data_IF_988997383016
#
_entry.id   IF_988997383016
#
_cell.length_a   1.000
_cell.length_b   1.000
_cell.length_c   1.000
_cell.angle_alpha   90.00
_cell.angle_beta   90.00
_cell.angle_gamma   90.00
#
_symmetry.space_group_name_H-M   'P 1'
#
loop_
_entity.id
_entity.type
_entity.pdbx_description
1 polymer ?
#
# COMPACT_ATOMS: atom_id res chain seq x y z
N UNK A 1 -19.03 1.24 6.33
CA UNK A 1 -19.25 -0.34 6.01
C UNK A 1 -18.07 -0.69 5.10
N UNK A 2 -17.24 -2.01 5.09
CA UNK A 2 -16.44 -2.36 4.43
C UNK A 2 -16.20 -3.91 4.58
N UNK A 3 -15.83 -4.88 3.45
CA UNK A 3 -15.90 -6.11 3.43
C UNK A 3 -14.26 -6.39 4.14
N UNK A 4 -14.36 -7.18 5.26
CA UNK A 4 -13.02 -7.45 5.55
C UNK A 4 -12.37 -8.70 5.02
N UNK A 5 -11.08 -8.32 4.42
CA UNK A 5 -10.62 -9.26 4.04
C UNK A 5 -9.44 -10.39 5.10
N UNK A 6 -10.10 -11.53 5.77
CA UNK A 6 -9.04 -12.51 6.37
C UNK A 6 -7.92 -12.75 6.18
N UNK A 7 -6.53 -12.17 7.08
CA UNK A 7 -5.22 -12.48 6.88
C UNK A 7 -5.12 -13.94 6.57
N UNK A 8 -4.28 -14.10 5.71
CA UNK A 8 -4.33 -15.73 5.28
C UNK A 8 -2.71 -15.33 3.88
N UNK A 9 -2.26 -16.44 3.59
CA UNK A 9 -1.32 -16.70 3.15
C UNK A 9 -1.68 -17.07 1.43
N UNK A 10 -1.77 -16.39 0.35
CA UNK A 10 -1.89 -16.08 -1.02
C UNK A 10 -0.99 -17.40 -1.74
N UNK A 11 -1.50 -18.55 -2.06
CA UNK A 11 -0.77 -19.51 -2.32
C UNK A 11 -0.91 -19.84 -3.81
N UNK A 12 -1.93 -19.13 -4.27
CA UNK A 12 -2.32 -19.24 -5.69
C UNK A 12 -2.13 -17.58 -6.41
N UNK A 13 -2.28 -17.66 -7.48
CA UNK A 13 -2.73 -16.63 -8.53
C UNK A 13 -3.88 -15.71 -8.38
N UNK A 14 -4.08 -15.06 -7.99
CA UNK A 14 -5.52 -14.19 -7.66
C UNK A 14 -6.21 -12.71 -8.05
N UNK A 15 -6.84 -12.21 -8.07
CA UNK A 15 -7.12 -10.88 -8.73
C UNK A 15 -8.24 -10.49 -7.85
N UNK A 16 -7.96 -9.50 -6.52
CA UNK A 16 -8.94 -8.84 -6.15
C UNK A 16 -9.95 -8.44 -6.84
N UNK A 17 -10.75 -8.89 -6.17
CA UNK A 17 -12.42 -8.44 -7.27
C UNK A 17 -12.93 -6.97 -6.95
N UNK A 18 -13.59 -6.32 -7.66
CA UNK A 18 -14.15 -5.46 -7.60
C UNK A 18 -15.61 -6.17 -7.07
N UNK A 19 -16.56 -5.73 -6.01
CA UNK A 19 -17.14 -6.10 -5.59
C UNK A 19 -18.30 -5.10 -5.03
N UNK A 20 -20.06 -5.52 -5.44
CA UNK A 20 -20.81 -4.52 -5.28
C UNK A 20 -21.65 -5.02 -3.76
N UNK A 21 -21.88 -4.84 -3.18
CA UNK A 21 -21.82 -5.09 -1.43
C UNK A 21 -23.11 -4.06 -0.79
N UNK A 22 -24.21 -4.16 -0.24
CA UNK A 22 -24.73 -3.43 0.54
C UNK A 22 -25.63 -2.44 -0.05
N UNK A 23 -25.96 -1.94 -1.22
CA UNK A 23 -25.67 -0.67 -2.11
C UNK A 23 -24.71 -0.16 -2.49
N UNK A 24 -23.34 -0.57 -2.06
CA UNK A 24 -22.55 0.16 -2.40
C UNK A 24 -21.76 -0.60 -4.05
N UNK A 25 -21.46 0.30 -4.77
CA UNK A 25 -20.76 -0.72 -6.13
C UNK A 25 -18.60 -0.48 -5.48
N UNK A 26 -18.61 -0.90 -5.99
CA UNK A 26 -16.31 -1.44 -5.46
C UNK A 26 -16.62 -0.98 -4.21
N UNK A 27 -17.42 -1.94 -3.07
CA UNK A 27 -17.38 -2.24 -1.65
C UNK A 27 -15.65 -1.64 -1.84
N UNK A 28 -15.63 -0.91 -0.24
CA UNK A 28 -14.06 -0.69 0.46
C UNK A 28 -13.95 -2.05 1.10
N UNK A 29 -12.28 -2.37 1.22
CA UNK A 29 -12.38 -3.03 1.68
C UNK A 29 -11.43 -3.03 2.89
N UNK A 30 -11.65 -4.14 3.52
CA UNK A 30 -10.60 -3.86 4.87
C UNK A 30 -9.55 -4.83 5.17
N UNK A 31 -8.69 -4.72 5.41
CA UNK A 31 -7.72 -5.64 5.80
C UNK A 31 -7.43 -5.91 7.40
N UNK A 32 -8.18 -6.70 7.64
CA UNK A 32 -7.88 -7.77 8.63
C UNK A 32 -6.40 -7.38 9.81
N UNK A 33 -6.23 -7.48 10.56
CA UNK A 33 -5.63 -8.34 11.52
C UNK A 33 -5.66 -9.56 12.05
N UNK A 34 -5.32 -10.84 11.67
CA UNK A 34 -5.68 -11.71 11.93
C UNK A 34 -5.14 -12.05 13.76
N UNK A 35 -5.61 -13.24 13.99
CA UNK A 35 -5.38 -13.50 15.72
C UNK A 35 -3.63 -14.12 15.64
N UNK A 36 -2.97 -13.00 16.48
CA UNK A 36 -1.37 -13.04 17.02
C UNK A 36 -0.89 -11.60 15.82
N UNK A 37 -1.74 -11.08 15.47
CA UNK A 37 -0.84 -9.92 14.16
C UNK A 37 -0.55 -10.88 12.77
N UNK A 38 -1.00 -11.63 12.49
CA UNK A 38 -1.10 -11.95 11.22
C UNK A 38 -1.65 -11.26 10.26
N UNK A 39 -0.97 -10.72 9.07
CA UNK A 39 -1.35 -9.81 8.06
C UNK A 39 -1.11 -10.44 6.34
N UNK A 40 -2.22 -10.29 5.71
CA UNK A 40 -2.33 -10.57 4.57
C UNK A 40 -1.10 -10.83 3.95
N UNK A 41 -0.67 -12.12 3.36
CA UNK A 41 0.70 -12.58 2.63
C UNK A 41 0.66 -13.06 1.49
N UNK A 42 1.16 -12.33 0.33
CA UNK A 42 1.17 -12.94 -1.15
C UNK A 42 2.99 -13.93 -1.28
N UNK A 43 2.11 -15.36 -1.35
CA UNK A 43 3.75 -16.11 -1.16
C UNK A 43 4.51 -16.06 -2.00
N UNK A 44 5.49 -16.59 -1.63
CA UNK A 44 6.62 -16.99 -3.03
C UNK A 44 6.03 -18.03 -4.15
N UNK A 45 6.40 -17.44 -5.20
CA UNK A 45 5.89 -18.02 -6.68
C UNK A 45 4.57 -17.74 -7.65
N UNK A 46 3.85 -16.57 -6.34
CA UNK A 46 2.42 -16.24 -6.84
C UNK A 46 1.70 -14.96 -6.77
N UNK A 47 1.63 -14.46 -7.54
CA UNK A 47 0.96 -13.14 -8.01
C UNK A 47 -0.49 -12.55 -7.80
N UNK A 48 -0.57 -11.54 -6.75
CA UNK A 48 -1.23 -10.82 -6.64
C UNK A 48 -1.79 -9.98 -7.69
N UNK A 49 -2.75 -9.71 -8.28
CA UNK A 49 -2.98 -8.55 -8.92
C UNK A 49 -4.45 -7.83 -8.07
N UNK A 50 -4.44 -6.24 -8.20
CA UNK A 50 -5.05 -5.31 -7.90
C UNK A 50 -5.55 -4.43 -8.52
N UNK A 51 -6.50 -4.64 -9.74
CA UNK A 51 -7.36 -3.71 -10.47
C UNK A 51 -7.10 -2.22 -10.09
N UNK A 52 -7.60 -1.17 -11.02
CA UNK A 52 -7.90 0.14 -10.17
C UNK A 52 -9.03 0.28 -10.29
N UNK A 53 -8.94 1.04 -9.30
CA UNK A 53 -10.26 1.89 -8.22
C UNK A 53 -10.30 1.29 -6.71
N UNK A 54 -9.78 0.18 -6.84
CA UNK A 54 -9.91 -0.70 -5.45
C UNK A 54 -9.41 0.24 -4.23
N UNK A 55 -9.94 0.32 -3.05
CA UNK A 55 -9.51 1.19 -1.84
C UNK A 55 -9.94 0.01 -0.78
N UNK A 56 -8.40 0.29 0.02
CA UNK A 56 -7.97 -0.82 1.16
C UNK A 56 -8.09 -0.16 2.47
N UNK A 57 -8.73 -0.07 3.17
CA UNK A 57 -8.40 0.40 4.90
C UNK A 57 -7.87 -0.39 5.44
N UNK A 58 -6.91 0.40 6.80
CA UNK A 58 -6.42 -0.87 7.59
C UNK A 58 -6.52 0.11 9.30
N UNK A 59 -6.77 -0.77 9.98
CA UNK A 59 -6.83 -0.04 11.65
C UNK A 59 -4.78 -0.44 11.83
N UNK A 60 -4.64 1.04 12.71
CA UNK A 60 -3.42 0.80 13.25
C UNK A 60 -2.85 -0.50 14.10
N UNK A 61 -2.04 -1.09 13.38
CA UNK A 61 -2.09 -2.51 14.48
C UNK A 61 -0.71 -2.07 15.13
N UNK A 62 -0.47 -2.01 16.56
CA UNK A 62 0.37 -2.08 17.81
C UNK A 62 1.47 -2.52 17.44
N UNK A 63 1.66 -3.33 16.61
CA UNK A 63 3.33 -4.85 16.60
C UNK A 63 4.13 -4.12 15.63
N UNK A 64 3.59 -2.91 14.62
CA UNK A 64 4.77 -2.61 13.77
C UNK A 64 5.02 -3.79 12.52
N UNK A 65 4.11 -4.87 12.58
CA UNK A 65 3.87 -5.61 11.53
C UNK A 65 3.93 -5.03 10.05
N UNK A 66 3.96 -5.45 9.04
CA UNK A 66 3.54 -4.54 7.55
C UNK A 66 2.07 -5.05 7.58
N UNK A 67 1.11 -4.27 6.98
CA UNK A 67 -0.04 -4.91 6.04
C UNK A 67 -0.47 -5.28 5.42
N UNK A 68 0.41 -5.44 4.45
CA UNK A 68 0.60 -6.34 3.27
C UNK A 68 1.51 -6.63 2.96
N UNK A 69 2.14 -7.92 3.04
CA UNK A 69 3.76 -8.48 2.81
C UNK A 69 3.56 -9.30 1.72
N UNK A 70 4.47 -8.88 0.56
CA UNK A 70 4.79 -9.61 -0.51
C UNK A 70 5.86 -10.19 -0.69
N UNK A 71 6.13 -11.64 -0.64
CA UNK A 71 6.82 -12.65 -0.63
C UNK A 71 6.93 -13.02 -2.12
N UNK A 72 5.64 -12.71 -3.73
CA UNK A 72 5.64 -13.34 -4.80
C UNK A 72 5.79 -11.96 -5.33
N UNK A 73 4.64 -12.11 -6.00
CA UNK A 73 4.37 -10.83 -7.68
C UNK A 73 3.53 -9.87 -6.39
N UNK A 74 3.37 -8.35 -7.30
CA UNK A 74 2.34 -7.72 -6.51
C UNK A 74 2.26 -7.13 -8.01
N UNK A 75 1.01 -6.77 -8.97
CA UNK A 75 0.69 -6.32 -9.65
C UNK A 75 -0.68 -5.37 -9.55
N UNK A 76 -0.17 -3.76 -9.43
CA UNK A 76 -1.46 -2.63 -8.85
C UNK A 76 -1.52 -2.19 -10.06
N UNK A 77 -2.46 -1.58 -10.79
CA UNK A 77 -2.61 -1.63 -11.59
C UNK A 77 -3.85 -0.45 -11.73
N UNK A 78 -3.56 0.30 -10.98
CA UNK A 78 -4.75 1.75 -11.00
C UNK A 78 -4.38 2.70 -12.20
N UNK A 79 -4.95 3.75 -12.12
CA UNK A 79 -5.08 4.66 -13.18
C UNK A 79 -5.14 5.75 -12.46
N UNK A 80 -4.87 7.42 -13.37
CA UNK A 80 -4.86 8.38 -13.09
C UNK A 80 -6.56 8.84 -12.29
N UNK A 81 -7.28 8.23 -13.08
CA UNK A 81 -8.67 8.60 -12.59
C UNK A 81 -9.31 7.43 -11.60
N UNK A 82 -8.80 6.43 -11.47
CA UNK A 82 -9.19 5.29 -10.52
C UNK A 82 -7.70 5.04 -10.03
N UNK A 83 -7.30 5.34 -8.65
CA UNK A 83 -5.94 4.97 -8.39
C UNK A 83 -6.37 3.85 -7.25
N UNK A 84 -5.29 2.74 -7.05
CA UNK A 84 -5.94 1.92 -5.97
C UNK A 84 -5.10 2.72 -4.81
N UNK A 85 -5.90 2.49 -3.84
CA UNK A 85 -5.82 3.59 -2.59
C UNK A 85 -5.59 2.26 -1.20
N UNK A 86 -4.76 3.11 -0.28
CA UNK A 86 -4.21 2.04 0.58
C UNK A 86 -4.42 3.36 2.04
N UNK A 87 -5.23 2.97 2.90
CA UNK A 87 -5.52 4.30 3.94
C UNK A 87 -6.13 3.54 5.14
N UNK A 88 -6.22 5.30 6.01
CA UNK A 88 -6.27 4.78 7.50
C UNK A 88 -8.39 4.50 7.62
N UNK A 89 -8.82 3.93 8.22
CA UNK A 89 -10.45 3.65 8.52
C UNK A 89 -10.70 4.64 8.57
N UNK A 90 -10.30 6.05 9.29
CA UNK A 90 -11.18 7.42 9.36
C UNK A 90 -10.82 8.42 7.68
N UNK A 91 -10.25 7.66 7.33
CA UNK A 91 -9.91 8.24 6.00
C UNK A 91 -11.41 8.37 4.96
N UNK A 92 -12.32 9.29 5.36
CA UNK A 92 -13.89 9.54 4.99
C UNK A 92 -13.50 9.77 3.47
N UNK A 93 -12.63 10.57 2.80
CA UNK A 93 -12.46 11.30 1.74
C UNK A 93 -11.75 10.18 0.79
N UNK A 94 -11.46 8.48 1.37
CA UNK A 94 -11.36 7.25 0.17
C UNK A 94 -12.31 6.16 0.21
N UNK A 95 -12.92 5.71 -1.40
CA UNK A 95 -13.73 4.71 -0.86
C UNK A 95 -14.85 4.39 -1.04
N UNK A 96 -15.70 3.48 -1.26
CA UNK A 96 -17.08 3.45 -1.22
C UNK A 96 -17.73 2.23 -0.39
N UNK A 97 -18.42 2.92 0.68
CA UNK A 97 -18.38 4.43 1.22
C UNK A 97 -17.20 4.66 1.46
N UNK A 98 -16.94 5.86 1.75
CA UNK A 98 -15.66 6.43 2.56
C UNK A 98 -15.89 6.39 3.65
N UNK A 99 -17.09 6.96 4.58
CA UNK A 99 -16.86 6.07 6.23
C UNK A 99 -17.00 4.60 6.71
N UNK A 100 -16.11 4.36 6.81
CA UNK A 100 -16.19 2.83 7.12
C UNK A 100 -16.22 2.50 8.16
N UNK A 101 -15.86 3.35 9.43
CA UNK A 101 -15.88 3.28 10.54
C UNK A 101 -17.44 3.74 11.38
N UNK A 102 -18.05 4.55 10.43
CA UNK A 102 -19.50 4.62 10.88
C UNK A 102 -19.59 5.85 11.65
N UNK A 103 -19.16 6.85 11.98
CA UNK A 103 -18.65 8.15 12.75
C UNK A 103 -19.34 9.06 12.14
N UNK A 104 -19.33 9.38 10.67
CA UNK A 104 -19.37 10.07 9.44
C UNK A 104 -17.55 10.75 9.56
N UNK A 105 -17.67 12.47 10.00
CA UNK A 105 -16.33 12.96 10.06
C UNK A 105 -15.65 13.37 11.56
N UNK A 106 -16.57 12.39 12.35
CA UNK A 106 -15.68 12.49 13.71
C UNK A 106 -14.18 12.65 14.24
N UNK A 107 -14.18 11.44 13.56
CA UNK A 107 -12.48 11.14 13.33
C UNK A 107 -11.56 11.59 12.56
N UNK A 108 -10.49 11.78 12.78
CA UNK A 108 -9.73 12.11 12.09
C UNK A 108 -8.74 10.53 11.31
N UNK A 109 -8.09 10.68 10.57
CA UNK A 109 -7.03 9.76 10.02
C UNK A 109 -6.22 9.76 11.04
N UNK A 110 -4.91 8.57 11.17
CA UNK A 110 -3.70 8.98 12.19
C UNK A 110 -3.04 8.03 11.55
N UNK A 111 -1.42 8.36 11.41
CA UNK A 111 -0.32 7.90 11.14
C UNK A 111 -0.42 6.50 12.09
N UNK A 112 -0.41 5.51 10.84
CA UNK A 112 -0.11 3.84 11.68
C UNK A 112 1.64 4.04 11.67
N UNK A 113 1.79 2.72 13.15
CA UNK A 113 3.32 2.28 12.94
C UNK A 113 3.60 1.46 12.26
N UNK A 114 3.16 1.18 10.98
CA UNK A 114 3.15 0.17 9.81
C UNK A 114 3.90 0.45 8.54
N UNK A 115 4.20 0.03 8.02
CA UNK A 115 4.66 -0.33 6.38
C UNK A 115 3.44 -0.86 5.96
N UNK A 116 2.61 -0.49 5.11
CA UNK A 116 1.42 -0.43 4.38
C UNK A 116 1.82 -1.53 3.23
N UNK A 117 2.82 -1.57 2.76
CA UNK A 117 3.44 -2.77 1.98
C UNK A 117 4.39 -3.32 2.35
N UNK A 118 5.14 -4.30 2.53
CA UNK A 118 6.25 -4.84 2.94
C UNK A 118 6.99 -5.79 1.33
N UNK A 119 7.49 -5.36 1.00
CA UNK A 119 8.24 -6.43 -0.25
C UNK A 119 9.83 -7.06 0.45
N UNK A 120 9.42 -8.38 0.80
CA UNK A 120 10.46 -9.07 1.29
C UNK A 120 11.37 -10.00 0.24
N UNK A 121 12.55 -10.01 0.31
CA UNK A 121 14.05 -10.54 -0.30
C UNK A 121 13.62 -11.71 -0.90
N UNK A 122 12.49 -12.37 -0.96
CA UNK A 122 12.43 -13.46 -1.88
C UNK A 122 10.92 -12.82 -3.06
N UNK A 123 10.67 -11.69 -3.22
CA UNK A 123 9.55 -11.00 -3.87
C UNK A 123 10.19 -11.39 -5.29
N UNK A 124 8.93 -11.37 -6.03
CA UNK A 124 9.29 -11.47 -7.85
C UNK A 124 9.46 -10.29 -8.58
N UNK A 125 10.40 -9.27 -7.92
CA UNK A 125 10.57 -7.87 -8.46
C UNK A 125 10.39 -7.74 -10.32
N UNK A 126 10.84 -8.65 -11.07
CA UNK A 126 10.52 -8.54 -12.06
C UNK A 126 9.09 -8.28 -12.63
N UNK A 127 8.19 -9.09 -12.06
CA UNK A 127 6.94 -9.16 -11.90
C UNK A 127 6.20 -8.02 -11.41
N UNK A 128 6.68 -7.37 -9.87
CA UNK A 128 6.39 -6.44 -9.57
C UNK A 128 6.25 -5.12 -10.33
N UNK A 129 4.84 -4.66 -10.17
CA UNK A 129 4.85 -3.37 -10.83
C UNK A 129 3.57 -3.00 -10.52
N UNK A 130 3.93 -1.52 -9.53
CA UNK A 130 2.14 -0.68 -8.95
C UNK A 130 2.82 0.73 -9.75
N UNK A 131 1.41 0.58 -10.29
CA UNK A 131 0.77 2.05 -10.96
C UNK A 131 -0.16 2.50 -10.07
N UNK A 132 -0.15 3.89 -10.26
CA UNK A 132 -0.89 4.59 -9.38
C UNK A 132 -1.46 3.94 -8.15
N UNK A 133 -0.90 3.65 -7.17
CA UNK A 133 -0.37 3.10 -6.20
C UNK A 133 -0.50 4.35 -5.09
N UNK A 134 -1.62 4.24 -4.26
CA UNK A 134 -1.40 5.81 -3.07
C UNK A 134 -1.21 5.04 -1.95
N UNK A 135 -0.47 5.72 -1.55
CA UNK A 135 -0.46 5.39 0.35
C UNK A 135 -1.02 6.21 0.96
N UNK A 136 -1.29 6.32 1.85
CA UNK A 136 -1.58 7.45 3.07
C UNK A 136 -1.37 6.77 4.49
N UNK A 137 -1.46 8.06 5.35
CA UNK A 137 -1.32 7.63 6.83
C UNK A 137 -0.41 6.35 7.12
N UNK A 138 0.39 6.39 7.07
CA UNK A 138 1.48 4.88 7.33
C UNK A 138 2.85 5.58 7.88
N UNK A 139 3.17 4.64 8.41
CA UNK A 139 5.07 5.35 8.51
C UNK A 139 5.87 5.38 7.76
N UNK A 140 5.45 3.88 7.02
CA UNK A 140 5.72 3.44 5.46
C UNK A 140 4.70 3.31 4.35
N UNK A 141 5.13 3.79 3.13
CA UNK A 141 4.21 3.67 2.28
C UNK A 141 4.69 2.09 1.75
N UNK A 142 5.97 2.22 1.17
CA UNK A 142 6.42 0.86 0.68
C UNK A 142 7.79 0.61 1.70
N UNK A 143 7.74 -0.19 1.87
CA UNK A 143 9.00 -1.38 2.46
C UNK A 143 9.41 -2.18 1.71
N UNK A 144 11.25 -1.46 1.17
CA UNK A 144 11.79 -2.86 0.40
C UNK A 144 12.88 -3.78 1.21
N UNK A 145 12.90 -4.58 1.40
CA UNK A 145 13.90 -5.57 1.99
C UNK A 145 14.60 -6.49 0.99
N UNK A 146 15.87 -5.83 0.35
CA UNK A 146 16.57 -6.24 -0.75
C UNK A 146 15.71 -6.95 -2.33
N UNK A 147 14.54 -5.91 -2.51
CA UNK A 147 13.64 -5.55 -3.23
C UNK A 147 13.53 -4.93 -4.08
N UNK A 148 13.09 -4.71 -5.46
CA UNK A 148 13.38 -3.99 -6.26
C UNK A 148 12.24 -3.47 -7.64
N UNK A 149 11.00 -3.49 -6.93
CA UNK A 149 9.84 -3.60 -7.82
C UNK A 149 9.99 -1.97 -8.64
N UNK A 150 9.21 -2.06 -9.57
CA UNK A 150 8.72 -0.56 -10.19
C UNK A 150 8.09 -0.49 -9.52
N UNK A 151 7.78 1.55 -9.03
CA UNK A 151 6.79 2.01 -8.89
C UNK A 151 6.51 3.09 -9.35
N UNK A 152 5.50 3.46 -10.01
CA UNK A 152 4.86 4.56 -11.44
C UNK A 152 3.71 4.89 -10.97
N UNK A 153 3.98 6.58 -10.86
CA UNK A 153 2.72 7.01 -11.14
C UNK A 153 2.00 6.85 -9.13
N UNK A 154 3.04 6.60 -8.56
CA UNK A 154 2.81 6.11 -7.03
C UNK A 154 2.63 7.23 -6.30
N UNK A 155 1.72 8.05 -5.20
CA UNK A 155 1.40 9.16 -4.59
C UNK A 155 1.24 8.29 -3.20
N UNK A 156 2.23 9.18 -2.45
CA UNK A 156 2.78 8.74 -1.10
C UNK A 156 2.31 10.55 -0.46
N UNK A 157 1.29 10.35 0.49
CA UNK A 157 0.36 11.19 1.26
C UNK A 157 0.71 10.85 2.53
N UNK A 158 0.69 11.83 3.35
CA UNK A 158 0.74 12.13 4.91
C UNK A 158 1.15 10.88 5.33
N UNK A 159 2.33 10.05 5.17
CA UNK A 159 2.96 9.18 5.48
C UNK A 159 4.43 9.92 6.40
N UNK A 160 5.12 9.10 7.55
CA UNK A 160 6.17 9.57 8.21
C UNK A 160 7.16 9.40 7.01
N UNK A 161 7.36 8.05 6.17
CA UNK A 161 8.46 7.96 4.91
C UNK A 161 7.43 7.38 3.67
N UNK A 162 8.10 7.81 2.64
CA UNK A 162 6.97 7.14 1.35
C UNK A 162 7.66 6.01 0.91
N UNK A 163 9.08 5.87 0.35
CA UNK A 163 9.33 4.39 0.48
C UNK A 163 10.61 4.36 0.93
N UNK A 164 10.28 2.94 1.77
CA UNK A 164 11.79 2.59 2.35
C UNK A 164 13.03 2.12 1.93
N UNK A 165 13.54 1.81 1.87
CA UNK A 165 14.49 0.95 0.86
C UNK A 165 15.89 0.28 1.83
N UNK A 166 15.83 -0.96 1.80
CA UNK A 166 16.53 -1.83 2.95
C UNK A 166 17.41 -2.62 2.44
N UNK A 167 18.78 -2.99 2.57
CA UNK A 167 19.73 -3.92 1.93
C UNK A 167 19.93 -3.74 0.40
N UNK A 168 20.53 -4.55 -0.40
CA UNK A 168 20.70 -4.14 -1.74
C UNK A 168 19.26 -4.04 -2.46
N UNK A 169 18.20 -2.93 -2.74
CA UNK A 169 17.61 -2.23 -3.26
C UNK A 169 17.42 -1.67 -4.19
N UNK A 170 17.34 -1.88 -5.36
CA UNK A 170 17.76 -0.56 -6.58
C UNK A 170 16.31 -0.92 -7.36
N UNK A 171 14.72 -0.16 -7.11
CA UNK A 171 13.63 -0.08 -7.49
C UNK A 171 13.64 1.07 -8.35
N UNK A 172 12.55 0.69 -9.15
CA UNK A 172 12.80 1.84 -10.48
C UNK A 172 11.02 2.82 -9.43
N UNK A 173 11.45 4.10 -9.32
CA UNK A 173 10.52 5.18 -8.71
C UNK A 173 10.44 6.44 -9.35
N UNK A 174 8.98 6.21 -10.43
CA UNK A 174 9.07 6.90 -11.34
C UNK A 174 7.83 7.67 -11.62
N UNK A 175 7.78 9.23 -11.90
CA UNK A 175 6.11 10.01 -12.13
C UNK A 175 5.60 10.01 -10.72
N UNK A 176 6.22 9.60 -9.35
CA UNK A 176 5.76 9.33 -8.29
C UNK A 176 5.56 11.41 -7.21
N UNK A 177 4.63 11.25 -6.81
CA UNK A 177 4.33 12.33 -5.93
C UNK A 177 4.49 11.93 -4.11
N UNK A 178 5.23 12.89 -3.82
CA UNK A 178 5.60 13.05 -2.21
C UNK A 178 4.69 13.93 -1.21
N UNK A 179 3.64 13.77 -0.82
CA UNK A 179 2.92 14.94 -0.38
C UNK A 179 2.94 14.94 1.27
N UNK A 180 2.98 16.27 1.36
CA UNK A 180 2.63 16.13 3.34
C UNK A 180 3.71 15.09 4.03
N UNK A 181 4.60 14.38 3.78
CA UNK A 181 5.58 13.71 4.46
C UNK A 181 6.18 14.24 5.59
N UNK A 182 6.38 13.65 6.70
CA UNK A 182 6.66 13.98 8.31
C UNK A 182 8.26 13.95 8.08
N UNK A 183 8.74 13.24 6.84
CA UNK A 183 10.83 12.97 7.52
C UNK A 183 11.09 13.04 5.55
N UNK A 184 10.87 12.08 5.26
CA UNK A 184 11.12 11.86 3.28
C UNK A 184 10.82 10.90 2.55
N UNK A 185 11.06 11.21 1.36
CA UNK A 185 10.32 10.74 -0.01
C UNK A 185 10.67 9.35 0.20
N UNK A 186 12.33 9.18 0.41
CA UNK A 186 13.08 7.72 0.47
C UNK A 186 14.08 8.01 1.65
N UNK A 187 13.48 6.12 2.22
CA UNK A 187 14.70 6.54 3.09
C UNK A 187 15.50 5.30 2.78
N UNK A 188 16.82 5.15 2.95
CA UNK A 188 18.24 4.60 2.08
C UNK A 188 18.61 4.05 2.80
N UNK A 189 19.17 2.66 2.84
CA UNK A 189 20.53 2.00 3.28
C UNK A 189 21.36 2.20 2.50
N UNK A 190 22.62 2.50 2.88
CA UNK A 190 23.93 2.94 2.27
C UNK A 190 24.03 2.06 0.91
N UNK A 191 23.64 1.20 0.84
CA UNK A 191 23.69 -0.19 -0.35
C UNK A 191 22.68 0.29 -1.20
N UNK A 192 21.18 1.24 -1.21
CA UNK A 192 20.42 0.54 -1.63
C UNK A 192 20.84 2.16 -2.61
N UNK A 193 20.39 1.94 -3.83
CA UNK A 193 19.84 3.19 -4.36
C UNK A 193 18.60 3.22 -5.57
N UNK A 194 17.76 4.45 -6.15
CA UNK A 194 16.83 3.98 -6.47
C UNK A 194 17.95 3.96 -8.00
N UNK A 195 16.81 3.22 -9.11
CA UNK A 195 17.03 3.69 -10.68
C UNK A 195 16.65 4.76 -11.31
N UNK A 196 15.55 5.51 -11.31
CA UNK A 196 14.75 6.39 -11.65
C UNK A 196 14.53 7.21 -11.16
N UNK A 197 14.83 8.26 -11.08
CA UNK A 197 14.02 9.87 -10.31
C UNK A 197 13.69 10.74 -11.29
N UNK A 198 13.35 10.69 -12.50
CA UNK A 198 12.65 11.61 -13.18
C UNK A 198 11.25 11.78 -13.29
N UNK A 199 10.96 12.73 -13.19
CA UNK A 199 9.48 13.12 -12.73
C UNK A 199 8.69 13.42 -11.04
N UNK A 200 9.64 12.94 -10.66
CA UNK A 200 8.92 13.07 -9.38
C UNK A 200 8.64 13.87 -8.95
N UNK A 201 8.06 14.01 -8.16
CA UNK A 201 8.00 15.48 -7.44
C UNK A 201 7.48 15.38 -6.06
N UNK A 202 7.62 16.53 -5.12
CA UNK A 202 7.58 16.83 -3.18
C UNK A 202 7.11 17.65 -3.23
N UNK A 203 5.35 17.79 -2.31
CA UNK A 203 5.04 18.92 -1.98
C UNK A 203 4.28 18.60 -0.31
N UNK A 204 4.53 20.25 0.22
CA UNK A 204 4.35 20.59 1.40
C UNK A 204 4.74 19.74 2.49
N UNK A 205 5.39 20.55 3.26
CA UNK A 205 5.92 20.53 4.63
C UNK A 205 5.40 21.38 5.96
#
# INVERSE_FOLDING_TARGET
>A
MALGIVPETYAVNATVPKRDFGGYTNITYLLMEGWYGYMPTVNSGTTLTIPEGVVFKHYPVNTGSPVLTVNGALIVNGTAAEPVIFTDPRDDSAGNPGDTNGDGFATEPQINNSSMIHFGDVSMDSLSVLRYVETRYQNVGISLQQASPSIVHGRFARNNWGVRLNGVSTPAVDSCAFDNLEYAPLYLSLVSYQRSSEANTISGR
#
